data_IF_656383874890
#
_entry.id   IF_656383874890
#
_cell.length_a   1.000
_cell.length_b   1.000
_cell.length_c   1.000
_cell.angle_alpha   90.00
_cell.angle_beta   90.00
_cell.angle_gamma   90.00
#
_symmetry.space_group_name_H-M   'P 1'
#
loop_
_entity.id
_entity.type
_entity.pdbx_description
1 polymer ?
#
# COMPACT_ATOMS: atom_id res chain seq x y z
N UNK A 1 1.66 2.47 30.19
CA UNK A 1 1.42 1.46 28.84
C UNK A 1 0.59 0.64 28.97
N UNK A 2 -0.37 0.88 27.54
CA UNK A 2 -1.52 0.42 26.87
C UNK A 2 -1.50 -0.80 26.65
N UNK A 3 -2.21 -1.87 26.00
CA UNK A 3 -2.66 -3.05 25.84
C UNK A 3 -3.19 -2.71 24.32
N UNK A 4 -2.44 -2.63 23.11
CA UNK A 4 -3.15 -2.59 21.93
C UNK A 4 -2.98 -3.42 20.85
N UNK A 5 -4.23 -3.64 20.30
CA UNK A 5 -4.71 -4.56 19.17
C UNK A 5 -4.25 -4.44 17.65
N UNK A 6 -3.21 -4.89 17.31
CA UNK A 6 -3.83 -4.61 16.00
C UNK A 6 -3.24 -5.79 14.90
N UNK A 7 -4.15 -5.64 14.00
CA UNK A 7 -4.51 -6.36 13.08
C UNK A 7 -4.57 -5.88 11.53
N UNK A 8 -3.71 -6.79 11.04
CA UNK A 8 -3.23 -6.38 9.82
C UNK A 8 -3.45 -7.68 8.72
N UNK A 9 -3.04 -7.44 7.17
CA UNK A 9 -3.27 -8.51 6.40
C UNK A 9 -1.74 -9.20 5.94
N UNK A 10 -1.27 -10.29 5.81
CA UNK A 10 -0.44 -10.48 5.19
C UNK A 10 -0.68 -10.74 3.98
N UNK A 11 0.99 -9.94 3.47
CA UNK A 11 1.06 -9.81 1.68
C UNK A 11 1.72 -11.10 1.49
N UNK A 12 2.33 -12.46 1.90
CA UNK A 12 2.37 -13.70 1.57
C UNK A 12 3.98 -13.49 0.97
N UNK A 13 4.56 -12.24 1.27
CA UNK A 13 6.16 -12.49 0.22
C UNK A 13 6.81 -13.35 0.74
N UNK A 14 7.21 -14.16 1.53
CA UNK A 14 7.55 -15.33 2.12
C UNK A 14 6.75 -16.26 1.95
N UNK A 15 7.33 -17.19 0.86
CA UNK A 15 6.88 -18.86 0.46
C UNK A 15 7.10 -19.28 1.58
N UNK A 16 8.43 -19.32 2.00
CA UNK A 16 8.82 -20.13 3.39
C UNK A 16 8.38 -19.63 4.88
N UNK A 17 8.07 -18.38 5.03
CA UNK A 17 7.75 -18.18 6.43
C UNK A 17 6.98 -17.19 5.69
N UNK A 18 5.11 -17.70 6.05
CA UNK A 18 3.57 -16.90 6.06
C UNK A 18 3.86 -15.73 7.66
N UNK A 19 4.46 -15.91 8.07
CA UNK A 19 4.38 -14.49 9.28
C UNK A 19 5.97 -13.83 9.92
N UNK A 20 6.32 -13.73 8.40
CA UNK A 20 7.45 -12.80 8.21
C UNK A 20 6.61 -11.34 8.17
N UNK A 21 7.14 -10.91 8.44
CA UNK A 21 6.51 -9.10 8.40
C UNK A 21 7.16 -8.59 6.99
N UNK A 22 6.78 -7.73 6.06
CA UNK A 22 6.89 -6.84 5.68
C UNK A 22 7.62 -5.51 6.53
N UNK A 23 8.80 -4.56 5.88
CA UNK A 23 9.37 -4.28 6.94
C UNK A 23 8.74 -2.34 7.09
N UNK A 24 7.88 -2.15 6.24
CA UNK A 24 6.55 -1.16 6.73
C UNK A 24 5.89 -1.62 8.23
N UNK A 25 5.50 -2.73 7.94
CA UNK A 25 4.63 -3.40 9.00
C UNK A 25 5.41 -3.59 10.16
N UNK A 26 6.53 -3.85 10.20
CA UNK A 26 7.72 -4.54 11.64
C UNK A 26 7.66 -2.84 11.99
N UNK A 27 8.14 -2.11 11.51
CA UNK A 27 8.37 -0.15 11.61
C UNK A 27 7.24 -0.59 12.42
N UNK A 28 5.86 -0.14 11.94
CA UNK A 28 4.44 0.20 12.68
C UNK A 28 4.67 -0.62 13.68
N UNK A 29 4.70 -1.57 13.94
CA UNK A 29 4.76 -2.62 15.23
C UNK A 29 5.65 -2.15 16.43
N UNK A 30 7.34 -1.71 15.91
CA UNK A 30 8.13 -1.68 16.75
C UNK A 30 7.99 0.16 17.25
N UNK A 31 7.71 0.51 16.51
CA UNK A 31 6.59 2.03 17.14
C UNK A 31 6.31 2.26 18.41
N UNK A 32 4.78 1.16 18.57
CA UNK A 32 4.41 0.96 19.44
C UNK A 32 4.87 0.27 20.85
N UNK A 33 5.66 -1.19 20.35
CA UNK A 33 6.56 -1.30 21.45
C UNK A 33 7.58 -0.36 21.93
N UNK A 34 7.98 0.64 21.35
CA UNK A 34 8.94 0.99 21.64
C UNK A 34 8.65 2.38 22.96
N UNK A 35 7.11 2.97 22.59
CA UNK A 35 6.77 3.64 23.02
C UNK A 35 6.48 3.07 24.75
N UNK A 36 6.52 1.82 24.77
CA UNK A 36 6.41 1.36 26.04
C UNK A 36 4.26 0.46 25.82
N UNK A 37 4.30 0.15 24.61
CA UNK A 37 3.03 -0.56 25.01
C UNK A 37 2.88 -2.26 24.86
N UNK A 38 2.02 -2.93 25.37
CA UNK A 38 2.54 -4.44 24.96
C UNK A 38 1.27 -4.35 23.77
N UNK A 39 1.57 -4.95 22.85
CA UNK A 39 0.90 -5.48 21.67
C UNK A 39 0.61 -6.74 20.89
N UNK A 40 -0.42 -7.11 21.15
CA UNK A 40 -1.17 -8.37 20.46
C UNK A 40 -1.12 -8.11 18.79
N UNK A 41 -0.52 -8.69 18.07
CA UNK A 41 -0.61 -8.30 16.67
C UNK A 41 -1.18 -9.72 15.71
N UNK A 42 -2.43 -9.76 15.20
CA UNK A 42 -3.01 -10.94 13.99
C UNK A 42 -2.23 -10.53 12.67
N UNK A 43 -2.13 -11.38 11.92
CA UNK A 43 -1.43 -11.52 10.20
C UNK A 43 -2.54 -12.46 9.93
N UNK A 44 -3.15 -11.95 9.26
CA UNK A 44 -4.17 -12.94 8.50
C UNK A 44 -4.11 -12.45 7.32
N UNK A 45 -5.00 -13.67 6.43
CA UNK A 45 -4.94 -14.27 4.94
C UNK A 45 -6.31 -13.44 4.73
N UNK A 46 -6.25 -12.56 3.69
CA UNK A 46 -7.79 -11.60 3.95
C UNK A 46 -8.27 -11.56 2.44
N UNK A 47 -7.36 -11.74 1.41
CA UNK A 47 -7.77 -12.23 -0.18
C UNK A 47 -8.83 -12.99 -0.12
N UNK A 48 -10.41 -12.36 -1.00
CA UNK A 48 -11.43 -13.59 -0.57
C UNK A 48 -12.52 -13.93 0.43
N UNK A 49 -11.60 -13.44 1.64
CA UNK A 49 -12.74 -13.48 2.59
C UNK A 49 -13.73 -12.27 3.02
N UNK A 50 -15.47 -12.83 3.14
CA UNK A 50 -16.49 -11.44 3.79
C UNK A 50 -16.23 -11.19 4.80
N UNK A 51 -16.60 -9.89 4.86
CA UNK A 51 -16.41 -8.99 6.57
C UNK A 51 -17.09 -10.02 7.32
N UNK A 52 -18.68 -10.38 7.29
CA UNK A 52 -19.20 -11.12 7.83
C UNK A 52 -19.35 -12.52 8.20
N UNK A 53 -18.58 -12.70 8.07
CA UNK A 53 -17.29 -14.18 8.30
C UNK A 53 -17.19 -14.08 9.81
N UNK A 54 -17.63 -15.55 10.78
CA UNK A 54 -17.77 -15.11 12.70
C UNK A 54 -16.43 -15.24 13.01
N UNK A 55 -15.87 -14.57 13.57
CA UNK A 55 -14.45 -15.29 13.84
C UNK A 55 -14.30 -15.95 14.84
N UNK A 56 -13.06 -16.79 14.87
CA UNK A 56 -12.39 -17.49 15.13
C UNK A 56 -12.88 -17.47 16.70
N UNK A 57 -13.19 -18.67 17.25
CA UNK A 57 -12.98 -18.76 18.57
C UNK A 57 -11.60 -18.57 19.30
N UNK A 58 -10.61 -19.28 18.83
CA UNK A 58 -9.67 -19.05 18.87
C UNK A 58 -8.63 -17.34 19.45
N UNK A 59 -9.32 -16.56 17.94
CA UNK A 59 -9.16 -15.23 17.99
C UNK A 59 -10.07 -14.18 18.97
N UNK A 60 -11.13 -14.85 19.22
CA UNK A 60 -11.80 -14.26 20.31
C UNK A 60 -11.59 -14.05 21.78
N UNK A 61 -11.06 -15.30 21.73
CA UNK A 61 -10.67 -15.48 22.95
C UNK A 61 -9.29 -14.89 23.73
N UNK A 62 -8.26 -14.96 22.66
CA UNK A 62 -7.03 -14.23 22.76
C UNK A 62 -7.62 -12.66 22.81
N UNK A 63 -8.00 -12.33 22.09
CA UNK A 63 -8.37 -10.96 22.26
C UNK A 63 -9.61 -10.41 23.12
N UNK A 64 -10.15 -10.91 23.91
CA UNK A 64 -10.67 -10.86 25.43
C UNK A 64 -9.89 -11.31 26.30
N UNK A 65 -8.82 -12.01 26.45
CA UNK A 65 -7.81 -12.07 27.58
C UNK A 65 -7.13 -10.84 27.57
N UNK A 66 -6.75 -10.38 26.06
CA UNK A 66 -5.40 -9.43 25.76
C UNK A 66 -5.97 -8.28 26.31
N UNK A 67 -7.59 -8.21 26.27
CA UNK A 67 -7.92 -6.75 27.18
C UNK A 67 -7.97 -5.32 26.54
N UNK A 68 -7.84 -5.41 25.35
CA UNK A 68 -7.02 -4.41 24.91
C UNK A 68 -7.31 -2.51 25.06
N UNK A 69 -6.73 -1.95 25.47
CA UNK A 69 -7.41 -0.58 25.62
C UNK A 69 -7.33 0.53 24.08
N UNK A 70 -6.83 -0.52 23.27
CA UNK A 70 -6.97 0.49 21.54
C UNK A 70 -6.96 -0.54 20.60
N UNK A 71 -7.71 -0.25 19.99
CA UNK A 71 -7.56 -1.66 18.65
C UNK A 71 -6.90 -0.76 17.18
N UNK A 72 -6.12 -1.41 16.45
CA UNK A 72 -5.72 -0.89 15.12
C UNK A 72 -6.40 -1.76 14.32
N UNK A 73 -7.15 -1.34 12.93
CA UNK A 73 -7.58 -2.36 11.68
C UNK A 73 -7.10 -1.68 10.51
N UNK A 74 -6.39 -2.76 9.87
CA UNK A 74 -5.47 -2.04 8.58
C UNK A 74 -6.97 -1.92 7.08
N UNK A 75 -7.12 -1.41 7.11
CA UNK A 75 -8.37 -0.93 5.89
C UNK A 75 -9.70 -1.53 6.13
N UNK A 76 -9.81 -2.09 7.62
CA UNK A 76 -11.17 -2.75 8.01
C UNK A 76 -11.04 -4.15 7.24
N UNK A 77 -10.07 -4.89 7.36
CA UNK A 77 -9.87 -6.09 6.56
C UNK A 77 -10.01 -7.23 7.53
N UNK A 78 -9.61 -6.62 9.17
CA UNK A 78 -9.86 -7.98 10.00
C UNK A 78 -11.75 -8.25 9.62
N UNK A 79 -12.05 -8.96 10.57
CA UNK A 79 -13.14 -9.53 11.70
C UNK A 79 -14.35 -8.53 12.25
N UNK A 80 -15.42 -8.27 11.93
CA UNK A 80 -16.23 -7.41 13.49
C UNK A 80 -15.47 -7.96 14.33
N UNK A 81 -15.00 -7.08 15.51
CA UNK A 81 -14.56 -6.94 16.81
C UNK A 81 -15.31 -6.31 17.68
N UNK A 82 -16.04 -5.02 16.79
CA UNK A 82 -17.18 -4.47 17.69
C UNK A 82 -17.91 -4.97 19.11
N UNK A 83 -18.39 -6.13 18.68
CA UNK A 83 -19.19 -6.60 19.66
C UNK A 83 -18.30 -7.16 20.85
N UNK A 84 -17.08 -7.09 20.84
CA UNK A 84 -16.31 -8.10 21.83
C UNK A 84 -14.94 -7.08 22.56
N UNK A 85 -15.14 -6.23 21.88
CA UNK A 85 -14.07 -4.59 22.76
C UNK A 85 -14.81 -3.74 23.23
N UNK A 86 -14.28 -3.04 24.16
CA UNK A 86 -15.21 -1.92 24.55
C UNK A 86 -14.23 -0.99 24.58
N UNK A 87 -12.80 -0.71 23.88
CA UNK A 87 -11.87 0.31 23.66
C UNK A 87 -12.17 0.82 22.28
N UNK A 88 -12.04 2.47 22.16
CA UNK A 88 -11.80 2.77 20.25
C UNK A 88 -11.52 2.05 19.86
N UNK A 89 -11.75 1.39 18.57
CA UNK A 89 -11.19 0.66 17.28
C UNK A 89 -10.30 1.80 15.98
N UNK A 90 -9.28 1.66 15.63
CA UNK A 90 -9.23 2.87 14.75
C UNK A 90 -9.08 1.98 13.26
N UNK A 91 -9.71 2.50 11.99
CA UNK A 91 -9.47 2.02 11.10
C UNK A 91 -7.94 3.18 10.75
N UNK A 92 -7.10 2.34 10.27
CA UNK A 92 -5.87 2.62 9.51
C UNK A 92 -6.15 2.46 7.91
N UNK A 93 -6.31 3.99 7.24
CA UNK A 93 -6.23 3.40 5.49
C UNK A 93 -4.96 3.85 5.16
N UNK A 94 -4.94 2.53 4.60
CA UNK A 94 -3.12 2.62 4.07
C UNK A 94 -3.65 2.74 2.63
N UNK A 95 -4.53 2.36 1.82
CA UNK A 95 -4.82 1.85 0.31
C UNK A 95 -5.85 2.98 0.01
N UNK A 96 -7.54 2.45 -0.03
CA UNK A 96 -8.55 3.25 0.03
C UNK A 96 -9.17 3.07 1.01
N UNK A 97 -10.63 4.23 1.09
CA UNK A 97 -11.81 3.99 1.28
C UNK A 97 -12.39 2.72 0.90
N UNK A 98 -11.97 2.47 -0.22
CA UNK A 98 -13.13 1.58 -1.23
C UNK A 98 -12.50 0.12 -1.21
N UNK A 99 -11.57 -0.29 -0.43
CA UNK A 99 -11.37 -1.70 -0.14
C UNK A 99 -11.69 -1.68 1.45
N UNK A 100 -12.11 -0.73 1.92
CA UNK A 100 -12.72 -1.62 3.37
C UNK A 100 -13.52 -2.29 3.44
N UNK A 101 -13.80 -3.46 4.30
CA UNK A 101 -14.57 -4.38 4.26
C UNK A 101 -15.45 -3.79 4.95
N UNK A 102 -16.95 -4.74 5.16
CA UNK A 102 -18.07 -4.33 5.53
C UNK A 102 -18.56 -2.80 6.09
N UNK A 103 -18.45 -2.27 4.69
CA UNK A 103 -19.10 -0.70 4.77
C UNK A 103 -20.17 -0.32 5.29
N UNK A 104 -21.38 -1.55 4.95
CA UNK A 104 -22.62 -0.96 5.63
C UNK A 104 -22.60 -1.08 7.27
N UNK A 105 -21.58 -2.25 7.83
CA UNK A 105 -21.63 -2.41 9.17
C UNK A 105 -20.67 -0.98 9.88
N UNK A 106 -19.51 -0.02 9.07
CA UNK A 106 -19.42 0.86 9.24
C UNK A 106 -20.35 1.65 9.51
N UNK A 107 -21.03 2.22 8.71
CA UNK A 107 -21.90 3.57 8.27
C UNK A 107 -23.17 3.30 9.91
N UNK A 108 -23.30 1.79 9.88
CA UNK A 108 -24.68 1.64 10.68
C UNK A 108 -23.91 2.25 12.30
N UNK A 109 -22.45 1.91 12.64
CA UNK A 109 -21.64 2.02 13.70
C UNK A 109 -20.42 2.90 13.93
N UNK A 110 -20.86 3.86 12.73
CA UNK A 110 -19.77 4.95 12.56
C UNK A 110 -19.25 5.87 14.21
N UNK A 111 -20.11 5.56 15.23
CA UNK A 111 -19.03 6.25 16.37
C UNK A 111 -18.40 5.44 16.95
N UNK A 112 -17.95 4.09 16.58
CA UNK A 112 -17.34 3.21 16.98
C UNK A 112 -16.51 3.48 16.88
N UNK A 113 -15.83 4.33 15.36
CA UNK A 113 -14.81 4.17 14.67
C UNK A 113 -13.91 5.62 14.71
N UNK A 114 -12.39 5.50 14.36
CA UNK A 114 -11.45 6.74 14.23
C UNK A 114 -10.88 6.07 13.41
N UNK A 115 -10.53 6.78 12.09
CA UNK A 115 -10.03 6.58 11.09
C UNK A 115 -8.63 7.56 11.25
N UNK A 116 -7.40 6.92 10.89
CA UNK A 116 -6.36 7.73 10.37
C UNK A 116 -5.97 7.26 9.17
N UNK A 117 -5.64 8.60 8.55
CA UNK A 117 -5.23 8.55 7.01
C UNK A 117 -4.32 8.93 6.64
N UNK A 118 -3.60 8.38 5.84
CA UNK A 118 -2.09 8.50 5.27
C UNK A 118 -1.87 9.85 3.97
N UNK A 119 -2.92 10.36 3.62
CA UNK A 119 -3.42 11.40 2.29
C UNK A 119 -4.65 12.55 2.50
N UNK A 120 -4.15 13.43 2.05
CA UNK A 120 -5.15 14.26 2.60
C UNK A 120 -6.77 14.31 1.87
N UNK A 121 -6.51 14.15 0.34
CA UNK A 121 -7.83 13.37 0.07
C UNK A 121 -8.78 12.25 0.33
N UNK A 122 -7.78 11.28 1.25
CA UNK A 122 -8.91 10.47 2.15
C UNK A 122 -9.80 10.72 2.75
N UNK A 123 -9.79 11.98 2.98
CA UNK A 123 -11.19 12.26 4.31
C UNK A 123 -11.94 12.89 3.05
N UNK A 124 -11.91 13.50 2.19
CA UNK A 124 -13.19 13.77 1.48
C UNK A 124 -13.54 12.66 1.45
N UNK A 125 -13.02 11.28 0.75
CA UNK A 125 -13.85 10.05 0.37
C UNK A 125 -14.19 9.23 1.35
N UNK A 126 -13.85 9.36 3.23
CA UNK A 126 -14.24 8.90 4.13
C UNK A 126 -15.39 9.63 4.18
N UNK A 127 -15.71 11.21 4.38
CA UNK A 127 -16.80 11.61 4.34
C UNK A 127 -18.25 11.52 3.46
N UNK A 128 -17.39 11.27 1.79
CA UNK A 128 -18.55 10.94 1.17
C UNK A 128 -19.02 9.39 1.59
N UNK A 129 -18.41 8.64 1.36
CA UNK A 129 -18.75 7.11 1.26
C UNK A 129 -18.99 6.75 2.61
N UNK A 130 -18.72 6.97 4.21
CA UNK A 130 -19.20 6.88 5.57
C UNK A 130 -19.92 7.63 6.21
N UNK A 131 -19.80 8.77 6.13
CA UNK A 131 -20.44 9.84 6.49
C UNK A 131 -19.70 10.13 7.67
N UNK A 132 -18.82 10.06 7.57
CA UNK A 132 -17.41 9.96 8.85
C UNK A 132 -17.36 11.73 9.29
N UNK A 133 -16.95 12.14 10.49
CA UNK A 133 -17.21 13.46 10.98
C UNK A 133 -15.53 13.67 10.77
N UNK A 134 -15.25 15.40 11.03
CA UNK A 134 -13.64 15.57 11.48
C UNK A 134 -13.33 14.97 12.38
N UNK A 135 -14.12 15.43 13.33
CA UNK A 135 -13.78 14.80 15.09
C UNK A 135 -12.99 13.31 14.71
N UNK A 136 -13.48 12.85 14.07
CA UNK A 136 -13.06 11.12 13.72
C UNK A 136 -11.82 10.93 12.62
N UNK A 137 -11.20 11.67 12.48
CA UNK A 137 -10.40 11.59 11.17
C UNK A 137 -8.71 12.59 11.76
N UNK A 138 -7.92 11.40 11.78
CA UNK A 138 -6.41 12.22 12.25
C UNK A 138 -5.47 11.84 10.60
N UNK A 139 -5.19 12.47 10.30
CA UNK A 139 -4.12 12.97 9.18
C UNK A 139 -2.92 12.28 10.05
N UNK A 140 -2.15 11.64 9.58
CA UNK A 140 -0.91 11.02 10.17
C UNK A 140 0.18 10.44 8.97
N UNK A 141 0.78 10.86 8.34
CA UNK A 141 1.51 10.62 7.15
C UNK A 141 2.26 9.00 7.39
N UNK A 142 2.65 8.56 6.11
CA UNK A 142 4.04 7.30 6.68
C UNK A 142 5.10 7.99 6.92
N UNK A 143 5.63 7.02 7.72
CA UNK A 143 7.14 7.16 8.46
C UNK A 143 8.06 6.51 7.87
N UNK A 144 9.33 6.43 8.50
CA UNK A 144 10.42 4.85 7.91
C UNK A 144 11.21 4.79 9.90
N UNK A 145 11.70 4.20 9.56
CA UNK A 145 12.58 3.21 10.85
C UNK A 145 14.13 3.48 9.94
N UNK A 146 13.93 3.37 8.65
CA UNK A 146 15.63 3.90 7.97
C UNK A 146 16.19 4.26 8.25
N UNK A 147 17.59 3.90 8.48
CA UNK A 147 18.86 5.37 8.95
C UNK A 147 19.84 5.22 8.59
N UNK A 148 20.10 6.32 8.11
CA UNK A 148 21.37 7.01 6.88
C UNK A 148 22.61 5.94 7.72
N UNK A 149 23.05 5.22 6.94
CA UNK A 149 24.56 4.56 7.32
C UNK A 149 25.76 5.17 6.50
N UNK A 150 25.93 6.16 7.00
CA UNK A 150 27.52 6.87 6.33
C UNK A 150 28.87 5.73 6.11
N UNK A 151 29.01 4.95 6.41
CA UNK A 151 29.62 3.73 6.23
C UNK A 151 29.32 2.97 4.91
N UNK A 152 27.98 2.73 4.41
CA UNK A 152 27.83 2.30 3.38
C UNK A 152 28.30 2.19 2.13
N UNK A 153 28.60 1.06 1.68
CA UNK A 153 29.27 0.94 0.18
C UNK A 153 28.66 1.05 -0.84
N UNK A 154 28.30 2.23 -1.92
CA UNK A 154 27.76 1.99 -2.95
C UNK A 154 28.23 1.14 -4.01
N UNK A 155 26.93 0.45 -3.79
CA UNK A 155 27.00 -0.79 -4.81
C UNK A 155 26.08 -0.48 -6.17
N UNK A 156 25.09 0.38 -6.07
CA UNK A 156 24.05 0.82 -6.92
C UNK A 156 23.87 2.20 -7.66
N UNK A 157 24.27 2.45 -8.79
CA UNK A 157 23.59 3.93 -8.99
C UNK A 157 22.73 4.27 -8.95
N UNK A 158 21.59 3.27 -9.53
CA UNK A 158 19.93 3.69 -9.74
C UNK A 158 19.24 2.13 -8.82
N UNK A 159 18.39 3.01 -7.98
CA UNK A 159 17.56 1.66 -7.57
C UNK A 159 16.40 1.26 -8.22
N UNK A 160 15.26 0.69 -8.17
CA UNK A 160 13.53 0.59 -7.69
C UNK A 160 13.42 -0.60 -7.51
N UNK A 161 12.76 -0.06 -6.19
CA UNK A 161 11.79 -1.65 -5.25
C UNK A 161 10.43 -1.46 -5.66
N UNK A 162 10.06 -2.80 -5.84
CA UNK A 162 8.26 -2.80 -5.68
C UNK A 162 8.35 -4.11 -6.50
N UNK A 163 6.86 -3.78 -6.27
CA UNK A 163 5.83 -5.06 -7.48
C UNK A 163 6.02 -4.58 -8.79
N UNK A 164 5.59 -5.41 -9.94
CA UNK A 164 5.29 -4.77 -11.04
C UNK A 164 3.78 -4.44 -11.51
N UNK A 165 2.88 -5.01 -10.68
CA UNK A 165 1.53 -5.33 -10.38
C UNK A 165 0.85 -5.77 -12.07
N UNK A 166 1.53 -6.38 -13.22
CA UNK A 166 0.74 -6.78 -14.51
C UNK A 166 0.56 -8.06 -14.66
N UNK A 167 1.25 -8.91 -12.75
CA UNK A 167 1.04 -10.33 -12.78
C UNK A 167 -0.71 -10.79 -12.81
N UNK A 168 -1.09 -10.06 -12.03
CA UNK A 168 -2.90 -10.17 -11.41
C UNK A 168 -3.68 -9.84 -12.74
N UNK A 169 -3.20 -8.97 -13.86
CA UNK A 169 -4.19 -8.57 -15.04
C UNK A 169 -3.55 -9.90 -16.06
N UNK A 170 -2.53 -10.57 -15.94
CA UNK A 170 -1.97 -11.39 -16.97
C UNK A 170 -2.96 -12.99 -16.85
N UNK A 171 -3.13 -13.21 -15.32
CA UNK A 171 -3.88 -14.15 -15.16
C UNK A 171 -4.68 -14.01 -14.88
N UNK A 172 -5.54 -12.93 -14.53
CA UNK A 172 -6.93 -12.50 -14.26
C UNK A 172 -8.15 -13.06 -15.44
N UNK A 173 -8.18 -13.09 -16.46
CA UNK A 173 -8.95 -12.95 -17.94
C UNK A 173 -10.13 -11.76 -17.76
N UNK A 174 -9.58 -10.56 -17.86
CA UNK A 174 -10.43 -9.24 -17.33
C UNK A 174 -11.54 -9.18 -18.63
N UNK A 175 -12.74 -8.78 -18.32
CA UNK A 175 -13.53 -8.52 -19.26
C UNK A 175 -13.56 -7.88 -20.46
N UNK A 176 -14.20 -7.82 -21.11
CA UNK A 176 -14.05 -6.99 -23.11
C UNK A 176 -13.86 -5.34 -22.08
N UNK A 177 -14.85 -5.10 -20.92
CA UNK A 177 -15.60 -3.86 -21.09
C UNK A 177 -14.14 -3.38 -19.72
N UNK A 178 -13.56 -4.26 -18.97
CA UNK A 178 -12.56 -3.80 -18.19
C UNK A 178 -10.95 -3.48 -18.83
N UNK A 179 -10.53 -3.98 -19.94
CA UNK A 179 -10.03 -3.81 -21.23
C UNK A 179 -10.19 -2.76 -22.12
N UNK A 180 -11.17 -2.02 -22.63
CA UNK A 180 -11.16 -1.07 -22.54
C UNK A 180 -10.99 -0.20 -22.12
N UNK A 181 -11.37 0.12 -20.69
CA UNK A 181 -11.46 1.24 -20.23
C UNK A 181 -10.05 1.32 -19.70
N UNK A 182 -9.04 -0.16 -19.44
CA UNK A 182 -7.95 -0.20 -19.26
C UNK A 182 -7.41 0.42 -20.23
N UNK A 183 -7.42 0.19 -21.71
CA UNK A 183 -7.18 1.25 -22.46
C UNK A 183 -7.08 2.54 -23.06
N UNK A 184 -8.08 3.01 -22.40
CA UNK A 184 -8.54 4.38 -22.67
C UNK A 184 -7.90 5.02 -21.88
N UNK A 185 -7.88 4.63 -20.28
CA UNK A 185 -7.10 5.29 -18.84
C UNK A 185 -5.46 5.48 -19.51
N UNK A 186 -4.99 4.36 -19.82
CA UNK A 186 -3.87 4.31 -20.55
C UNK A 186 -3.17 5.13 -21.71
N UNK A 187 -4.31 5.28 -23.00
CA UNK A 187 -4.06 6.16 -23.85
C UNK A 187 -4.08 7.74 -23.45
N UNK A 188 -4.86 7.82 -22.52
CA UNK A 188 -5.13 9.45 -21.70
C UNK A 188 -3.34 9.66 -20.60
N UNK A 189 -2.82 8.83 -20.02
CA UNK A 189 -2.20 8.77 -19.55
C UNK A 189 -0.57 8.98 -20.63
N UNK A 190 -0.68 8.60 -21.61
CA UNK A 190 0.23 8.32 -22.69
C UNK A 190 0.40 9.60 -23.25
N UNK A 191 -0.64 10.37 -23.34
CA UNK A 191 -1.01 11.44 -24.06
C UNK A 191 -0.80 12.75 -23.14
N UNK A 192 -0.75 12.85 -22.17
CA UNK A 192 -0.38 13.47 -20.69
C UNK A 192 0.00 12.75 -19.92
N UNK A 193 1.58 12.39 -19.68
CA UNK A 193 2.45 11.76 -18.68
C UNK A 193 2.80 12.72 -18.08
N UNK A 194 2.44 13.92 -17.79
CA UNK A 194 3.01 14.99 -16.39
C UNK A 194 1.59 15.10 -15.85
N UNK A 195 0.46 14.11 -15.85
CA UNK A 195 -0.82 14.32 -14.89
C UNK A 195 -0.43 13.86 -13.58
N UNK A 196 -0.82 14.95 -12.75
CA UNK A 196 -0.51 14.67 -11.66
C UNK A 196 -1.55 13.69 -11.23
N UNK A 197 -1.84 12.90 -10.10
CA UNK A 197 -2.61 11.66 -9.13
C UNK A 197 -3.70 12.66 -8.70
N UNK A 198 -3.57 14.31 -8.30
CA UNK A 198 -5.07 15.33 -8.43
C UNK A 198 -5.31 15.30 -9.50
N UNK A 199 -4.74 15.13 -10.58
CA UNK A 199 -5.62 15.29 -12.23
C UNK A 199 -6.42 14.04 -12.54
N UNK A 200 -5.68 12.78 -12.15
CA UNK A 200 -6.08 11.42 -12.27
C UNK A 200 -7.81 11.54 -11.69
N UNK A 201 -7.68 11.95 -10.36
CA UNK A 201 -9.00 11.91 -9.29
C UNK A 201 -10.26 12.27 -10.29
N UNK A 202 -9.90 13.89 -11.13
CA UNK A 202 -10.46 14.79 -11.54
C UNK A 202 -10.99 14.04 -13.01
N UNK A 203 -10.09 12.40 -13.46
CA UNK A 203 -10.65 12.00 -14.67
C UNK A 203 -12.35 11.53 -15.01
N UNK A 204 -13.00 11.62 -13.74
CA UNK A 204 -14.57 11.61 -13.58
C UNK A 204 -15.10 12.93 -14.12
N UNK A 205 -14.33 14.05 -14.19
CA UNK A 205 -15.18 14.97 -14.73
C UNK A 205 -14.70 15.74 -16.27
N UNK A 206 -13.39 14.41 -16.63
CA UNK A 206 -13.22 14.52 -17.65
C UNK A 206 -13.97 13.11 -18.83
N UNK A 207 -14.51 12.16 -17.73
CA UNK A 207 -14.87 10.70 -18.77
C UNK A 207 -15.51 10.62 -17.77
N UNK A 208 -17.35 11.33 -17.75
CA UNK A 208 -18.39 10.75 -16.75
C UNK A 208 -18.73 9.73 -17.26
N UNK A 209 -18.34 8.89 -18.52
CA UNK A 209 -18.58 7.63 -18.99
C UNK A 209 -18.06 6.72 -18.03
N UNK A 210 -16.76 6.78 -17.67
CA UNK A 210 -16.18 5.95 -16.69
C UNK A 210 -16.21 6.02 -15.38
N UNK A 211 -17.81 4.90 -14.65
CA UNK A 211 -17.75 4.90 -13.49
C UNK A 211 -16.76 5.20 -11.98
N UNK A 212 -16.70 5.92 -11.23
CA UNK A 212 -15.84 5.76 -10.46
C UNK A 212 -15.39 4.55 -9.85
N UNK A 213 -16.43 3.96 -9.39
CA UNK A 213 -16.22 1.86 -9.22
C UNK A 213 -15.45 1.30 -10.13
N UNK A 214 -15.08 2.03 -11.27
CA UNK A 214 -14.12 1.34 -12.20
C UNK A 214 -12.77 1.85 -12.48
N UNK A 215 -12.85 2.77 -12.26
CA UNK A 215 -11.69 3.19 -12.15
C UNK A 215 -10.79 3.23 -11.01
N UNK A 216 -12.00 3.08 -9.58
CA UNK A 216 -11.60 2.40 -8.44
C UNK A 216 -11.82 1.05 -8.68
N UNK A 217 -12.21 -0.08 -9.59
CA UNK A 217 -11.88 -1.00 -9.60
C UNK A 217 -10.51 -1.36 -9.18
N UNK A 218 -10.14 -2.22 -8.31
CA UNK A 218 -8.54 -2.66 -7.91
C UNK A 218 -7.96 -3.23 -9.15
N UNK A 219 -8.48 -3.62 -10.25
CA UNK A 219 -7.82 -4.16 -11.23
C UNK A 219 -7.45 -3.05 -12.14
N UNK A 220 -8.10 -1.96 -12.78
CA UNK A 220 -7.78 -0.69 -13.63
C UNK A 220 -6.63 -0.20 -12.86
N UNK A 221 -6.62 -0.09 -11.35
CA UNK A 221 -5.88 0.66 -10.78
C UNK A 221 -4.41 -0.03 -10.68
N UNK A 222 -4.15 -1.15 -10.46
CA UNK A 222 -3.07 -2.19 -10.60
C UNK A 222 -2.60 -2.09 -11.94
N UNK A 223 -3.01 -2.59 -13.04
CA UNK A 223 -2.88 -2.17 -14.72
C UNK A 223 -2.57 -1.40 -14.71
N UNK A 224 -2.97 0.05 -14.55
CA UNK A 224 -2.36 1.41 -14.83
C UNK A 224 -1.30 1.43 -14.03
N UNK A 225 -0.92 1.49 -13.34
CA UNK A 225 0.00 1.76 -11.96
C UNK A 225 1.38 0.18 -12.66
N UNK A 226 1.21 -0.69 -13.02
CA UNK A 226 2.21 -1.39 -13.68
C UNK A 226 2.51 -1.10 -14.78
N UNK A 227 1.82 -0.50 -15.88
CA UNK A 227 2.17 -0.05 -16.81
C UNK A 227 3.22 1.28 -16.69
N UNK A 228 2.99 2.08 -16.06
CA UNK A 228 3.74 2.97 -15.56
C UNK A 228 4.68 2.91 -15.09
N UNK A 229 4.72 2.18 -14.49
CA UNK A 229 6.23 1.49 -13.68
C UNK A 229 6.77 1.01 -15.00
N UNK A 230 6.56 -0.06 -15.72
CA UNK A 230 7.14 -0.57 -16.54
C UNK A 230 7.81 0.47 -17.71
N UNK A 231 6.98 1.42 -18.51
CA UNK A 231 7.40 2.72 -18.75
C UNK A 231 8.47 3.44 -18.39
N UNK A 232 8.22 3.89 -16.97
CA UNK A 232 9.48 4.66 -16.56
C UNK A 232 10.97 3.80 -16.41
N UNK A 233 10.50 2.57 -15.74
CA UNK A 233 11.97 1.97 -15.56
C UNK A 233 12.45 1.59 -17.13
N UNK A 234 11.71 1.71 -17.97
CA UNK A 234 12.00 1.13 -19.61
C UNK A 234 12.73 2.20 -19.69
N UNK A 235 12.05 3.30 -20.12
CA UNK A 235 13.19 4.53 -20.39
C UNK A 235 14.15 4.87 -19.65
N UNK A 236 14.53 4.39 -18.64
CA UNK A 236 15.87 4.76 -17.84
C UNK A 236 16.87 3.14 -18.29
N UNK A 237 16.25 1.87 -18.87
CA UNK A 237 17.02 0.86 -18.52
C UNK A 237 18.46 0.53 -18.88
N UNK A 238 18.71 1.95 -19.89
CA UNK A 238 20.46 2.27 -20.23
C UNK A 238 21.37 2.58 -19.36
N UNK A 239 20.62 3.37 -17.85
CA UNK A 239 21.36 3.43 -17.08
C UNK A 239 21.74 2.64 -16.55
N UNK A 240 21.51 1.21 -16.01
CA UNK A 240 21.68 0.09 -14.79
C UNK A 240 21.14 0.05 -13.89
N UNK A 241 19.38 0.76 -14.34
CA UNK A 241 18.58 0.76 -13.30
C UNK A 241 18.69 -0.71 -12.26
N UNK A 242 19.29 -1.02 -11.20
CA UNK A 242 18.79 -2.18 -10.45
C UNK A 242 17.52 -2.25 -10.14
N UNK A 243 16.61 -3.26 -10.11
CA UNK A 243 15.21 -3.25 -10.35
C UNK A 243 15.53 -4.47 -9.20
N UNK A 244 14.52 -4.34 -8.11
CA UNK A 244 14.01 -5.36 -6.93
C UNK A 244 12.65 -5.36 -6.73
N UNK A 245 11.95 -6.78 -6.52
CA UNK A 245 10.84 -6.78 -5.92
C UNK A 245 10.15 -8.46 -6.20
N UNK A 246 8.78 -8.69 -6.18
CA UNK A 246 7.63 -9.33 -6.29
C UNK A 246 7.28 -9.12 -7.81
N UNK A 247 7.33 -10.41 -8.03
CA UNK A 247 6.04 -10.14 -9.38
C UNK A 247 6.79 -10.39 -10.67
N UNK A 248 7.95 -10.14 -10.98
CA UNK A 248 8.88 -10.29 -12.10
C UNK A 248 8.76 -11.02 -12.76
N UNK A 249 8.25 -11.86 -13.48
CA UNK A 249 8.43 -13.16 -14.02
C UNK A 249 9.02 -13.22 -15.29
N UNK A 250 9.12 -14.64 -15.99
CA UNK A 250 9.47 -14.47 -17.44
C UNK A 250 8.88 -13.73 -18.61
N UNK A 251 7.16 -13.58 -18.45
CA UNK A 251 6.80 -12.92 -18.98
C UNK A 251 6.58 -11.98 -18.98
N UNK A 252 6.77 -11.28 -18.25
CA UNK A 252 7.05 -9.84 -17.60
C UNK A 252 8.40 -9.22 -18.86
N UNK A 253 9.10 -10.34 -18.17
CA UNK A 253 10.54 -9.79 -18.89
C UNK A 253 10.55 -10.19 -20.58
N UNK A 254 9.53 -10.94 -21.30
CA UNK A 254 9.07 -11.58 -22.63
C UNK A 254 9.07 -10.10 -23.30
N UNK A 255 8.05 -9.30 -22.45
CA UNK A 255 7.49 -8.45 -23.06
C UNK A 255 8.52 -6.63 -22.92
N UNK A 256 9.25 -6.87 -22.36
CA UNK A 256 10.20 -5.77 -21.87
C UNK A 256 11.41 -6.24 -21.03
N UNK A 257 12.27 -7.25 -22.57
CA UNK A 257 13.34 -7.90 -22.60
C UNK A 257 14.56 -6.39 -21.77
N UNK A 258 14.88 -5.40 -22.35
CA UNK A 258 15.39 -4.17 -21.76
C UNK A 258 15.63 -4.08 -19.94
N UNK A 259 14.05 -4.62 -19.08
CA UNK A 259 14.36 -4.50 -18.38
C UNK A 259 14.97 -5.80 -17.90
N UNK A 260 15.13 -7.15 -18.17
CA UNK A 260 15.93 -8.43 -17.81
C UNK A 260 17.34 -8.57 -16.98
N UNK A 261 18.15 -7.46 -17.83
CA UNK A 261 19.20 -7.28 -17.38
C UNK A 261 19.44 -6.88 -15.75
N UNK A 262 18.57 -5.50 -15.75
CA UNK A 262 18.47 -4.70 -14.74
C UNK A 262 17.70 -5.79 -13.44
N UNK A 263 17.02 -6.76 -13.53
CA UNK A 263 16.36 -7.42 -12.23
C UNK A 263 16.61 -8.09 -11.76
N UNK A 264 16.71 -8.19 -10.39
CA UNK A 264 18.00 -8.75 -9.08
C UNK A 264 16.62 -9.73 -8.46
N UNK A 265 16.52 -10.77 -8.52
CA UNK A 265 15.35 -11.60 -7.93
C UNK A 265 15.29 -11.91 -6.29
N UNK A 266 16.39 -11.22 -5.71
CA UNK A 266 16.77 -11.39 -4.31
C UNK A 266 15.57 -9.89 -4.30
N UNK A 267 14.18 -10.80 -2.80
CA UNK A 267 13.55 -9.67 -2.28
C UNK A 267 14.29 -9.58 -0.86
N UNK A 268 13.53 -8.29 -0.36
CA UNK A 268 13.88 -7.55 0.60
C UNK A 268 12.52 -8.23 1.75
N UNK A 269 12.77 -8.94 2.89
CA UNK A 269 12.41 -9.49 3.64
C UNK A 269 12.28 -9.17 4.95
N UNK A 270 12.94 -7.93 5.40
CA UNK A 270 13.28 -7.48 6.80
C UNK A 270 13.30 -6.09 6.30
N UNK A 271 13.39 -5.39 7.65
CA UNK A 271 13.28 -3.88 7.33
C UNK A 271 15.36 -3.90 6.99
N UNK A 272 16.32 -4.33 8.53
CA UNK A 272 17.50 -3.95 7.64
C UNK A 272 18.00 -3.98 6.28
N UNK A 273 17.70 -5.25 5.58
CA UNK A 273 17.70 -5.61 4.00
C UNK A 273 17.25 -4.26 3.56
N UNK A 274 15.75 -3.75 4.18
CA UNK A 274 15.29 -2.65 3.12
C UNK A 274 15.92 -1.43 3.48
N UNK A 275 17.04 -1.42 4.84
CA UNK A 275 17.71 -0.17 5.24
C UNK A 275 19.22 -0.37 3.95
N UNK A 276 19.75 -1.37 4.36
CA UNK A 276 21.03 -1.64 3.63
C UNK A 276 21.08 -1.70 1.85
N UNK A 277 20.23 -1.57 1.31
CA UNK A 277 19.19 -1.62 0.23
C UNK A 277 19.62 -0.13 -0.62
N UNK A 278 18.53 0.68 0.45
CA UNK A 278 18.66 2.23 -0.28
C UNK A 278 20.10 2.59 0.36
N UNK A 279 20.52 2.13 1.45
CA UNK A 279 21.65 2.74 1.75
C UNK A 279 23.02 2.65 0.78
N UNK A 280 22.48 1.35 0.19
CA UNK A 280 23.90 0.79 -1.01
C UNK A 280 23.50 1.83 -2.61
N UNK A 281 22.45 2.55 -2.60
CA UNK A 281 21.96 3.05 -3.84
C UNK A 281 22.45 4.56 -3.74
N UNK A 282 22.85 5.38 -5.29
CA UNK A 282 23.24 6.47 -5.19
C UNK A 282 21.56 7.15 -5.16
N UNK A 283 21.14 6.87 -6.08
CA UNK A 283 19.70 7.21 -6.29
C UNK A 283 18.83 6.54 -6.49
N UNK A 284 17.52 6.16 -5.97
CA UNK A 284 16.07 5.21 -5.54
C UNK A 284 15.21 6.38 -6.26
N UNK A 285 14.65 5.49 -7.44
CA UNK A 285 13.34 5.65 -7.59
C UNK A 285 12.33 5.37 -6.75
N UNK A 286 11.34 6.58 -6.73
CA UNK A 286 9.62 5.85 -6.81
C UNK A 286 8.66 6.54 -7.41
N UNK A 287 7.71 5.20 -8.00
CA UNK A 287 6.86 5.16 -8.55
C UNK A 287 5.49 4.98 -7.92
N UNK A 288 4.37 6.34 -8.13
CA UNK A 288 3.32 6.05 -7.73
C UNK A 288 2.43 4.52 -7.78
N UNK A 289 1.47 4.01 -6.73
CA UNK A 289 0.06 3.40 -7.08
C UNK A 289 -0.93 4.76 -7.35
N UNK A 290 -1.87 4.41 -8.17
CA UNK A 290 -2.75 5.20 -8.70
C UNK A 290 -3.66 5.44 -7.97
N UNK A 291 -4.04 4.52 -6.53
CA UNK A 291 -4.63 4.90 -5.41
C UNK A 291 -3.94 5.52 -4.32
N UNK A 292 -3.16 6.17 -4.52
CA UNK A 292 -2.31 6.81 -3.64
C UNK A 292 -2.70 8.43 -4.06
N UNK A 293 -3.57 8.43 -4.27
CA UNK A 293 -4.09 9.97 -4.94
C UNK A 293 -3.46 11.34 -4.95
N UNK A 294 -3.17 12.06 -3.75
CA UNK A 294 -2.41 12.97 -3.61
C UNK A 294 -1.48 12.53 -2.34
N UNK A 295 -1.82 11.09 -1.75
CA UNK A 295 -0.55 10.91 -0.92
C UNK A 295 0.53 10.65 -1.51
N UNK A 296 1.84 9.98 -0.16
CA UNK A 296 3.00 9.17 -0.99
C UNK A 296 2.89 7.89 -0.31
N UNK A 297 3.87 7.27 -0.60
CA UNK A 297 4.22 5.98 -0.16
C UNK A 297 5.00 6.03 0.81
N UNK A 298 4.87 4.80 2.02
CA UNK A 298 5.89 4.77 3.20
C UNK A 298 7.22 4.94 2.44
N UNK A 299 7.56 3.92 1.01
CA UNK A 299 8.65 3.62 0.70
C UNK A 299 9.53 5.59 0.19
N UNK A 300 8.97 6.27 0.39
CA UNK A 300 9.46 7.79 0.05
C UNK A 300 10.09 7.50 1.35
N UNK A 301 9.31 8.08 2.42
CA UNK A 301 10.00 7.99 3.66
C UNK A 301 11.33 6.95 3.79
N UNK A 302 11.00 6.16 3.65
CA UNK A 302 12.13 4.76 3.78
C UNK A 302 13.63 5.34 2.62
N UNK A 303 13.03 5.82 1.42
CA UNK A 303 14.57 6.67 0.74
C UNK A 303 15.28 7.87 1.20
N UNK A 304 13.94 8.70 1.52
CA UNK A 304 14.39 10.49 2.28
C UNK A 304 15.40 9.95 3.67
N UNK A 305 15.22 8.52 4.63
CA UNK A 305 15.82 8.22 5.45
C UNK A 305 17.05 7.56 4.95
N UNK A 306 17.49 7.50 4.20
CA UNK A 306 18.77 7.04 3.77
C UNK A 306 19.21 7.30 2.82
N UNK A 307 20.82 7.02 2.66
CA UNK A 307 21.77 7.44 1.62
C UNK A 307 21.35 8.23 0.40
N UNK A 308 20.09 7.63 -0.19
CA UNK A 308 19.75 7.77 -1.75
C UNK A 308 19.08 9.05 -2.08
N UNK A 309 19.29 9.86 -2.80
CA UNK A 309 18.77 10.74 -3.10
C UNK A 309 17.51 10.03 -3.91
N UNK A 310 15.96 10.52 -3.08
CA UNK A 310 15.16 10.20 -4.00
C UNK A 310 14.91 10.79 -4.94
N UNK A 311 14.03 10.14 -6.30
CA UNK A 311 13.25 10.59 -7.29
C UNK A 311 12.10 10.11 -7.45
N UNK A 312 11.11 10.97 -7.50
CA UNK A 312 10.02 10.11 -7.30
C UNK A 312 8.99 11.29 -8.10
N UNK A 313 7.80 10.80 -8.53
CA UNK A 313 6.45 11.36 -9.28
C UNK A 313 6.15 12.29 -7.87
N UNK A 314 5.77 13.40 -8.51
CA UNK A 314 5.33 14.33 -7.37
C UNK A 314 3.85 14.44 -7.20
N UNK A 315 3.71 14.64 -5.41
CA UNK A 315 2.44 14.73 -4.95
C UNK A 315 1.95 15.80 -4.27
N UNK A 316 0.88 16.10 -3.81
CA UNK A 316 0.54 17.51 -3.13
C UNK A 316 0.83 17.47 -1.87
N UNK A 317 0.78 16.07 -1.25
CA UNK A 317 1.11 15.78 0.26
C UNK A 317 2.67 15.78 0.51
N UNK A 318 3.41 15.63 -0.50
CA UNK A 318 5.11 15.22 -0.42
C UNK A 318 5.41 16.97 -0.11
#
# INVERSE_FOLDING_TARGET
MANVFIAMYNFGRDPNDFYKMPPFLESFLNGFKDAGNNVLCFQHKTYGREFDEKLPKEYESKIKRFNPDLCILFCNNFWDISYIVNCPIVIYDIDSVLEFKGINHLCQNIDRYLFVINQTLAEMNLKKHLGVLDKQICYIPFFSEVKNDSNAIVTTNWLWMGCNFIFPFINSNPSIKDKEIARNVLNYFIESPFMTSDEIVNVNEWHPQIPLEILNSKRAAVEISGIRRLRYLTSIADLGCEIRGAYWTIDCMKYFPELALNYNPKLTLSLKENQDFYNSAKISLNTKHIQAQNGFSFRICDIMASNACLVTEYCSDL
#
